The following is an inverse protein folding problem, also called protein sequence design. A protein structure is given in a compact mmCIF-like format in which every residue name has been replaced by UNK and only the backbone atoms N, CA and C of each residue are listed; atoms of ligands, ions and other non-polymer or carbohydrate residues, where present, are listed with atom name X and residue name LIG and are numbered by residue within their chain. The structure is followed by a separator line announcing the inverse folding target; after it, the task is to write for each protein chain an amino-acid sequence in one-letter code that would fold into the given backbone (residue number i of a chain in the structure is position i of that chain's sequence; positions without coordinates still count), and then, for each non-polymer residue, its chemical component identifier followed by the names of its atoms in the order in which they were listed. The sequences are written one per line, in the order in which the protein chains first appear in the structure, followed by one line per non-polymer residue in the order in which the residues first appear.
data_IF_296015635657
#
_entry.id   IF_296015635657
#
_cell.length_a   1.000
_cell.length_b   1.000
_cell.length_c   1.000
_cell.angle_alpha   90.00
_cell.angle_beta   90.00
_cell.angle_gamma   90.00
#
_symmetry.space_group_name_H-M   'P 1'
#
loop_
_entity.id
_entity.type
_entity.pdbx_description
1 polymer ?
#
# COMPACT_ATOMS: atom_id res chain seq x y z
N UNK A 1 -6.68 48.62 -30.95
CA UNK A 1 -5.58 47.64 -30.24
C UNK A 1 -4.46 48.25 -29.62
N UNK A 2 -5.22 48.65 -28.01
CA UNK A 2 -4.13 49.19 -27.26
C UNK A 2 -4.24 48.33 -26.18
N UNK A 3 -5.03 47.38 -25.55
CA UNK A 3 -5.13 46.69 -24.24
C UNK A 3 -4.92 45.74 -23.94
N UNK A 4 -4.28 44.71 -25.45
CA UNK A 4 -3.83 43.68 -24.91
C UNK A 4 -1.87 43.51 -24.77
N UNK A 5 -1.38 44.95 -24.66
CA UNK A 5 -0.84 44.57 -25.13
C UNK A 5 0.62 44.04 -23.18
N UNK A 6 -0.18 45.30 -22.27
CA UNK A 6 0.18 45.03 -20.95
C UNK A 6 -0.28 43.45 -20.30
N UNK A 7 -1.61 43.49 -20.89
CA UNK A 7 -2.32 41.73 -20.15
C UNK A 7 -1.35 40.54 -20.95
N UNK A 8 -0.50 40.58 -22.22
CA UNK A 8 0.70 39.78 -22.89
C UNK A 8 1.50 39.66 -21.77
N UNK A 9 2.17 40.99 -21.60
CA UNK A 9 3.48 41.28 -20.92
C UNK A 9 3.38 40.26 -19.24
N UNK A 10 1.73 40.91 -18.88
CA UNK A 10 1.64 40.06 -17.42
C UNK A 10 2.01 38.61 -17.79
N UNK A 11 1.06 38.08 -18.39
CA UNK A 11 0.77 36.62 -18.34
C UNK A 11 2.37 36.25 -18.67
N UNK A 12 3.27 36.81 -19.69
CA UNK A 12 4.41 35.81 -19.83
C UNK A 12 5.10 36.40 -18.55
N UNK A 13 5.31 37.35 -17.78
CA UNK A 13 5.98 37.81 -15.99
C UNK A 13 5.77 36.42 -15.19
N UNK A 14 4.23 36.08 -15.45
CA UNK A 14 3.29 34.88 -14.54
C UNK A 14 4.19 33.81 -14.98
N UNK A 15 3.58 33.31 -16.24
CA UNK A 15 5.04 31.91 -16.95
C UNK A 15 6.01 31.83 -16.80
N UNK A 16 6.61 32.95 -16.55
CA UNK A 16 8.51 33.18 -16.70
C UNK A 16 8.43 32.71 -14.53
N UNK A 17 7.74 33.37 -13.96
CA UNK A 17 7.69 33.02 -12.40
C UNK A 17 7.03 31.40 -12.04
N UNK A 18 6.43 31.29 -12.94
CA UNK A 18 6.18 29.72 -12.65
C UNK A 18 7.09 29.08 -13.02
N UNK A 19 7.71 29.09 -14.25
CA UNK A 19 8.50 28.06 -14.73
C UNK A 19 9.67 27.98 -13.80
N UNK A 20 10.41 29.28 -13.31
CA UNK A 20 11.09 29.71 -12.54
C UNK A 20 11.10 29.06 -10.98
N UNK A 21 9.68 28.59 -10.36
CA UNK A 21 9.33 28.27 -9.20
C UNK A 21 9.55 26.73 -9.64
N UNK A 22 8.89 26.32 -10.79
CA UNK A 22 8.94 24.85 -11.10
C UNK A 22 10.56 24.40 -11.50
N UNK A 23 11.09 25.13 -12.13
CA UNK A 23 12.58 24.47 -12.22
C UNK A 23 13.08 24.39 -10.38
N UNK A 24 13.10 25.26 -9.72
CA UNK A 24 13.30 25.74 -8.47
C UNK A 24 12.81 24.02 -7.57
N UNK A 25 11.70 24.00 -7.98
CA UNK A 25 11.24 22.84 -7.21
C UNK A 25 11.58 21.28 -7.82
N UNK A 26 11.39 21.46 -8.91
CA UNK A 26 11.82 19.52 -9.11
C UNK A 26 12.81 19.94 -10.70
N UNK A 27 13.56 20.60 -10.43
CA UNK A 27 15.15 20.57 -11.11
C UNK A 27 16.14 21.08 -9.97
N UNK A 28 15.96 21.68 -9.29
CA UNK A 28 17.41 22.20 -8.28
C UNK A 28 17.10 21.25 -7.10
N UNK A 29 18.47 20.35 -6.25
CA UNK A 29 17.87 19.76 -5.19
C UNK A 29 18.53 20.98 -4.36
N UNK A 30 17.58 22.40 -4.64
CA UNK A 30 17.85 23.43 -3.55
C UNK A 30 16.92 22.94 -2.09
N UNK A 31 16.20 21.79 -1.64
CA UNK A 31 16.36 21.34 -0.32
C UNK A 31 16.65 20.18 -0.22
N UNK A 32 17.42 20.24 1.03
CA UNK A 32 18.28 19.09 1.01
C UNK A 32 17.72 18.29 2.43
N UNK A 33 16.94 17.42 2.52
CA UNK A 33 16.27 16.60 3.50
C UNK A 33 17.54 14.77 3.52
N UNK A 34 17.50 14.84 4.96
CA UNK A 34 18.12 13.43 5.41
C UNK A 34 17.27 13.42 6.13
N UNK A 35 17.13 12.04 6.98
CA UNK A 35 16.49 11.71 7.58
C UNK A 35 17.64 9.98 7.75
N UNK A 36 18.40 9.66 9.59
CA UNK A 36 18.88 8.48 9.69
C UNK A 36 18.07 7.94 10.65
N UNK A 37 18.25 6.69 11.16
CA UNK A 37 18.04 5.80 12.63
C UNK A 37 18.28 5.11 12.85
N UNK A 38 18.83 4.59 14.18
CA UNK A 38 19.54 3.09 14.53
C UNK A 38 18.71 3.00 15.89
N UNK A 39 18.79 1.86 15.82
CA UNK A 39 18.73 1.84 17.57
C UNK A 39 19.91 0.86 18.11
N UNK A 40 20.61 1.78 19.12
CA UNK A 40 22.02 1.67 19.70
C UNK A 40 21.85 1.78 21.60
N UNK A 41 22.72 1.21 22.04
CA UNK A 41 22.51 1.26 23.37
C UNK A 41 21.31 0.82 24.10
N UNK A 42 20.31 -0.05 23.79
CA UNK A 42 18.95 -0.01 24.27
C UNK A 42 17.73 1.63 23.85
N UNK A 43 18.53 2.23 23.06
CA UNK A 43 17.35 3.86 22.49
C UNK A 43 17.76 3.72 21.29
N UNK A 44 16.22 4.26 20.62
CA UNK A 44 16.41 4.89 19.06
C UNK A 44 16.99 6.21 19.25
N UNK A 45 18.00 6.08 18.60
CA UNK A 45 18.81 7.48 17.57
C UNK A 45 18.68 7.83 16.08
N UNK A 46 18.21 9.11 16.23
CA UNK A 46 17.87 9.26 14.91
C UNK A 46 18.53 10.84 14.96
N UNK A 47 18.26 11.29 13.36
CA UNK A 47 18.72 12.41 12.99
C UNK A 47 17.74 12.73 11.76
N UNK A 48 16.94 13.87 11.67
CA UNK A 48 16.30 14.66 10.73
C UNK A 48 17.10 16.08 10.29
N UNK A 49 17.42 16.13 9.44
CA UNK A 49 18.06 17.50 8.91
C UNK A 49 16.80 18.00 7.29
N UNK A 50 16.47 19.33 7.71
CA UNK A 50 15.78 20.11 6.55
C UNK A 50 16.57 21.36 6.26
N UNK A 51 16.68 21.81 5.25
CA UNK A 51 16.98 22.95 4.38
C UNK A 51 15.76 23.92 4.79
N UNK A 52 14.44 23.17 5.15
CA UNK A 52 13.40 24.00 4.88
C UNK A 52 12.85 24.27 6.99
N UNK A 53 11.86 24.35 7.07
CA UNK A 53 11.12 24.58 8.13
C UNK A 53 9.55 24.15 7.80
N UNK A 54 10.18 22.61 7.85
CA UNK A 54 9.05 21.05 8.17
C UNK A 54 9.00 20.69 9.29
N UNK A 55 7.49 20.09 9.51
CA UNK A 55 7.26 19.48 10.77
C UNK A 55 7.50 17.92 10.25
N UNK A 56 8.58 17.41 11.56
CA UNK A 56 8.62 16.05 11.12
C UNK A 56 7.94 15.24 12.75
N UNK A 57 7.89 13.90 12.04
CA UNK A 57 7.56 12.76 13.38
C UNK A 57 7.86 11.77 13.16
N UNK A 58 8.72 10.82 14.32
CA UNK A 58 9.28 9.90 14.53
C UNK A 58 8.59 9.08 15.28
N UNK A 59 7.89 8.06 14.50
CA UNK A 59 6.92 6.67 15.00
C UNK A 59 7.67 5.65 15.40
N UNK A 60 7.86 5.34 16.38
CA UNK A 60 8.68 3.82 16.53
C UNK A 60 7.86 2.79 16.88
N UNK A 61 7.79 1.77 16.03
CA UNK A 61 7.03 0.04 16.64
C UNK A 61 7.64 -0.42 16.92
N UNK A 62 7.32 -1.11 18.35
CA UNK A 62 7.77 -2.00 18.62
C UNK A 62 6.76 -3.37 18.53
N UNK A 63 7.05 -4.52 17.44
CA UNK A 63 6.25 -5.57 17.48
C UNK A 63 6.08 -6.17 15.58
N UNK A 64 6.75 -5.26 14.78
CA UNK A 64 7.00 -5.52 13.50
C UNK A 64 8.28 -5.26 12.71
N UNK A 65 8.97 -6.22 12.45
CA UNK A 65 10.11 -6.38 12.32
C UNK A 65 9.87 -5.75 10.72
N UNK A 66 10.78 -4.96 9.78
CA UNK A 66 10.49 -4.46 9.03
C UNK A 66 11.02 -5.54 8.12
N UNK A 67 10.22 -5.91 6.91
CA UNK A 67 10.91 -7.43 6.28
C UNK A 67 12.10 -6.98 5.47
N UNK A 68 12.42 -8.27 5.66
CA UNK A 68 14.21 -8.29 4.50
C UNK A 68 14.11 -8.24 3.45
N UNK A 69 12.80 -8.34 2.85
CA UNK A 69 12.86 -8.38 1.39
C UNK A 69 10.84 -8.11 1.09
N UNK A 70 10.88 -8.09 -0.09
CA UNK A 70 9.52 -7.09 -0.65
C UNK A 70 9.34 -7.91 -1.86
N UNK A 71 8.41 -8.77 -2.26
CA UNK A 71 7.54 -9.32 -3.84
C UNK A 71 6.93 -8.52 -4.33
N UNK A 72 6.63 -7.58 -4.68
CA UNK A 72 5.41 -7.01 -5.25
C UNK A 72 4.97 -7.20 -6.40
N UNK A 73 3.52 -7.98 -5.97
CA UNK A 73 2.97 -8.69 -7.41
C UNK A 73 2.25 -8.04 -8.36
N UNK A 74 2.91 -7.99 -9.71
CA UNK A 74 2.62 -7.05 -11.06
C UNK A 74 1.37 -8.39 -11.39
N UNK A 75 0.29 -7.63 -11.89
CA UNK A 75 -0.57 -8.86 -12.71
C UNK A 75 -0.90 -8.32 -14.10
N UNK A 76 -0.25 -9.24 -14.60
CA UNK A 76 -0.03 -9.04 -15.95
C UNK A 76 -1.45 -8.99 -17.00
N UNK A 77 -2.37 -9.42 -16.21
CA UNK A 77 -4.05 -9.77 -16.85
C UNK A 77 -4.74 -8.43 -16.02
N UNK A 78 -4.10 -7.56 -15.42
CA UNK A 78 -4.92 -6.43 -14.31
C UNK A 78 -5.68 -5.70 -15.73
N UNK A 79 -5.30 -5.25 -17.00
CA UNK A 79 -6.03 -4.62 -17.61
C UNK A 79 -7.83 -5.09 -18.40
N UNK A 80 -7.39 -6.42 -18.38
CA UNK A 80 -8.19 -7.54 -19.12
C UNK A 80 -9.57 -7.71 -17.84
N UNK A 81 -8.74 -7.33 -16.56
CA UNK A 81 -9.65 -8.33 -15.65
C UNK A 81 -10.69 -7.37 -14.84
N UNK A 82 -9.68 -6.24 -14.49
CA UNK A 82 -10.19 -5.20 -13.79
C UNK A 82 -11.74 -4.74 -14.38
N UNK A 83 -12.04 -4.52 -15.42
CA UNK A 83 -13.67 -4.33 -15.69
C UNK A 83 -14.29 -5.39 -15.59
N UNK A 84 -14.08 -6.44 -15.53
CA UNK A 84 -15.11 -7.35 -15.02
C UNK A 84 -15.44 -7.81 -13.83
N UNK A 85 -13.91 -7.35 -12.86
CA UNK A 85 -13.98 -7.30 -11.78
C UNK A 85 -15.14 -6.22 -10.85
N UNK A 86 -14.95 -5.33 -11.54
CA UNK A 86 -16.02 -3.61 -11.31
C UNK A 86 -17.39 -4.07 -11.67
N UNK A 87 -18.03 -5.04 -12.48
CA UNK A 87 -19.32 -5.33 -12.30
C UNK A 87 -19.57 -5.89 -10.91
N UNK A 88 -18.92 -6.26 -10.29
CA UNK A 88 -19.78 -7.10 -8.82
C UNK A 88 -18.87 -6.29 -7.53
N UNK A 89 -17.97 -4.86 -7.49
CA UNK A 89 -17.14 -4.58 -6.65
C UNK A 89 -16.64 -3.27 -6.92
N UNK A 90 -16.52 -2.44 -6.09
CA UNK A 90 -16.10 -0.67 -6.43
C UNK A 90 -14.68 0.08 -6.90
N UNK A 91 -13.86 -1.46 -7.55
CA UNK A 91 -12.69 -1.23 -7.83
C UNK A 91 -12.80 0.10 -8.82
N UNK A 92 -11.51 1.31 -8.75
CA UNK A 92 -10.70 1.87 -9.45
C UNK A 92 -9.96 0.95 -10.26
N UNK A 93 -9.47 1.43 -11.45
CA UNK A 93 -8.65 1.35 -12.18
C UNK A 93 -7.46 2.44 -12.24
N UNK A 94 -6.35 1.62 -12.69
CA UNK A 94 -4.90 2.50 -12.20
C UNK A 94 -4.02 1.87 -13.29
N UNK A 95 -2.57 2.66 -13.28
CA UNK A 95 -1.88 1.77 -14.17
C UNK A 95 -1.37 1.01 -13.03
N UNK A 96 -1.05 0.07 -12.96
CA UNK A 96 -0.66 -1.04 -11.90
C UNK A 96 1.13 -1.16 -11.51
N UNK A 97 1.73 -1.33 -13.03
CA UNK A 97 2.98 -1.51 -13.19
C UNK A 97 3.39 -0.22 -12.73
N UNK A 98 3.21 0.97 -13.32
CA UNK A 98 3.69 2.47 -12.85
C UNK A 98 3.46 2.35 -11.00
N UNK A 99 2.23 1.88 -10.83
CA UNK A 99 2.12 2.09 -8.91
C UNK A 99 2.94 1.12 -8.42
N UNK A 100 3.43 0.13 -8.47
CA UNK A 100 4.62 -1.09 -8.15
C UNK A 100 5.81 -0.37 -8.47
N UNK A 101 6.23 0.09 -9.36
CA UNK A 101 7.52 0.96 -9.83
C UNK A 101 7.50 1.99 -9.11
N UNK A 102 6.86 3.03 -8.72
CA UNK A 102 6.41 3.84 -7.63
C UNK A 102 7.00 3.28 -6.42
N UNK A 103 6.14 2.69 -6.02
CA UNK A 103 6.59 1.88 -4.33
C UNK A 103 7.63 1.75 -4.65
N UNK A 104 8.52 0.94 -5.54
CA UNK A 104 10.02 0.73 -5.34
C UNK A 104 10.95 1.68 -5.46
N UNK A 105 10.67 2.81 -5.83
CA UNK A 105 11.16 3.95 -5.91
C UNK A 105 11.24 4.34 -4.71
N UNK A 106 10.57 4.68 -4.24
CA UNK A 106 9.98 5.18 -2.91
C UNK A 106 10.71 4.74 -1.99
N UNK A 107 10.65 3.41 -1.96
CA UNK A 107 11.24 2.24 -1.09
C UNK A 107 12.72 2.48 -0.75
N UNK A 108 13.43 2.65 -2.24
CA UNK A 108 14.30 2.85 -2.58
C UNK A 108 15.18 3.63 -1.99
N UNK A 109 14.42 5.24 -2.19
CA UNK A 109 14.49 6.10 -1.53
C UNK A 109 14.74 6.36 -0.13
N UNK A 110 14.51 5.69 0.90
CA UNK A 110 14.50 5.08 2.05
C UNK A 110 15.32 4.08 2.43
N UNK A 111 16.50 3.85 1.73
CA UNK A 111 17.46 3.15 1.68
C UNK A 111 16.63 1.23 2.21
N UNK A 112 15.34 0.86 1.62
CA UNK A 112 15.40 -0.39 1.52
C UNK A 112 14.98 -0.55 -0.11
N UNK A 113 16.03 -1.68 -0.45
CA UNK A 113 16.18 -1.66 -2.09
C UNK A 113 15.82 -3.42 -2.45
N UNK A 114 15.88 -4.67 -1.55
CA UNK A 114 15.60 -5.60 -1.17
C UNK A 114 14.03 -5.64 -2.22
N UNK A 115 13.75 -5.41 -2.93
CA UNK A 115 12.43 -5.26 -3.35
C UNK A 115 12.21 -5.79 -4.97
N UNK A 116 11.74 -6.95 -5.10
CA UNK A 116 11.33 -7.45 -6.31
C UNK A 116 9.79 -7.06 -6.87
N UNK A 117 9.45 -7.03 -8.32
CA UNK A 117 8.58 -7.10 -8.99
C UNK A 117 8.19 -8.07 -9.70
N UNK A 118 7.28 -8.84 -9.63
CA UNK A 118 7.19 -9.96 -10.08
C UNK A 118 5.23 -10.06 -10.80
N UNK A 119 5.52 -10.84 -12.16
CA UNK A 119 4.19 -11.05 -12.59
C UNK A 119 3.78 -12.50 -12.30
N UNK A 120 3.13 -13.16 -12.50
CA UNK A 120 1.96 -14.47 -12.15
C UNK A 120 2.95 -15.67 -11.64
N UNK A 121 4.09 -16.08 -12.32
CA UNK A 121 5.02 -16.89 -12.80
C UNK A 121 6.02 -16.73 -11.27
N UNK A 122 6.54 -15.62 -11.56
CA UNK A 122 7.89 -15.62 -10.68
C UNK A 122 6.84 -15.36 -9.23
N UNK A 123 5.90 -14.38 -9.42
CA UNK A 123 5.53 -14.41 -7.80
C UNK A 123 4.68 -15.46 -7.04
N UNK A 124 4.03 -16.45 -7.88
CA UNK A 124 3.97 -18.03 -7.52
C UNK A 124 5.48 -18.98 -7.19
N UNK A 125 6.42 -18.70 -7.95
CA UNK A 125 7.43 -19.04 -7.59
C UNK A 125 7.93 -18.46 -6.31
N UNK A 126 7.98 -17.10 -6.23
CA UNK A 126 8.53 -16.98 -4.73
C UNK A 126 7.54 -17.36 -3.47
N UNK A 127 6.58 -17.47 -3.40
CA UNK A 127 5.37 -17.85 -2.40
C UNK A 127 6.39 -19.34 -2.00
N UNK A 128 6.31 -20.35 -2.86
CA UNK A 128 6.45 -21.51 -3.27
C UNK A 128 7.67 -21.72 -2.81
N UNK A 129 8.79 -21.39 -3.24
CA UNK A 129 10.11 -21.51 -2.99
C UNK A 129 10.42 -20.89 -1.08
N UNK A 130 9.83 -19.45 -1.02
CA UNK A 130 10.03 -19.28 0.21
C UNK A 130 8.99 -20.02 1.47
N UNK A 131 8.25 -20.94 1.32
CA UNK A 131 7.31 -21.44 1.70
C UNK A 131 8.25 -21.94 3.67
N UNK A 132 9.66 -22.88 3.57
CA UNK A 132 9.93 -22.91 4.73
C UNK A 132 10.66 -21.57 5.43
N UNK A 133 10.65 -20.51 4.77
CA UNK A 133 10.88 -19.24 5.38
C UNK A 133 10.71 -18.12 5.31
N UNK A 134 9.22 -17.94 5.51
CA UNK A 134 8.13 -16.76 5.29
C UNK A 134 8.54 -15.66 6.55
N UNK A 135 9.14 -16.29 7.39
CA UNK A 135 9.25 -15.10 8.61
C UNK A 135 10.07 -14.14 7.92
N UNK A 136 9.67 -12.88 8.47
CA UNK A 136 10.43 -11.49 8.12
C UNK A 136 10.37 -11.03 6.30
N UNK A 137 9.47 -12.01 5.74
CA UNK A 137 9.49 -11.52 4.43
C UNK A 137 8.13 -11.29 3.82
N UNK A 138 7.80 -10.23 2.39
CA UNK A 138 6.84 -9.41 2.61
C UNK A 138 6.27 -9.77 0.97
N UNK A 139 4.90 -9.99 0.75
CA UNK A 139 4.51 -9.61 -0.29
C UNK A 139 3.57 -8.52 -0.32
N UNK A 140 3.41 -7.56 -1.72
CA UNK A 140 2.66 -6.59 -1.47
C UNK A 140 1.63 -6.96 -3.00
N UNK A 141 0.39 -7.04 -2.80
CA UNK A 141 -0.82 -7.03 -3.90
C UNK A 141 -1.17 -5.76 -3.89
N UNK A 142 -1.26 -5.51 -5.32
CA UNK A 142 -1.22 -4.18 -6.07
C UNK A 142 -2.31 -4.55 -6.84
N UNK A 143 -2.66 -5.98 -7.31
CA UNK A 143 -4.23 -6.43 -7.71
C UNK A 143 -5.60 -6.50 -7.22
N UNK A 144 -6.76 -6.80 -7.89
CA UNK A 144 -7.63 -7.60 -7.36
C UNK A 144 -7.79 -9.03 -8.08
N UNK A 145 -6.49 -9.95 -8.32
CA UNK A 145 -6.70 -11.15 -8.35
C UNK A 145 -5.26 -11.49 -8.14
N UNK A 146 -5.49 -12.66 -7.62
CA UNK A 146 -4.02 -13.51 -7.35
C UNK A 146 -3.71 -14.88 -8.54
N UNK A 147 -2.70 -15.62 -8.61
CA UNK A 147 -2.45 -16.35 -9.43
C UNK A 147 -3.37 -17.48 -9.21
N UNK A 148 -4.17 -18.36 -10.06
CA UNK A 148 -4.26 -20.25 -9.39
C UNK A 148 -3.51 -20.90 -9.50
N UNK A 149 -2.42 -20.75 -9.18
CA UNK A 149 -1.08 -21.50 -8.97
C UNK A 149 -0.74 -21.75 -7.63
N UNK A 150 -0.98 -20.26 -6.49
CA UNK A 150 -1.29 -20.30 -5.62
C UNK A 150 -2.68 -19.71 -4.80
N UNK A 151 -3.57 -19.57 -5.30
CA UNK A 151 -4.87 -19.04 -4.68
C UNK A 151 -5.97 -19.77 -5.76
N UNK A 152 -6.82 -20.49 -4.61
CA UNK A 152 -7.75 -21.06 -5.67
C UNK A 152 -9.49 -20.89 -4.86
N UNK A 153 -9.11 -20.23 -3.68
CA UNK A 153 -10.32 -19.87 -2.70
C UNK A 153 -10.54 -21.53 -1.67
N UNK A 154 -9.24 -22.15 -1.26
CA UNK A 154 -8.84 -23.16 -0.27
C UNK A 154 -8.20 -22.37 0.67
N UNK A 155 -8.64 -22.95 2.10
CA UNK A 155 -7.50 -22.54 3.27
C UNK A 155 -6.31 -23.30 3.16
N UNK A 156 -6.05 -24.42 2.27
CA UNK A 156 -5.23 -24.85 2.33
C UNK A 156 -3.90 -24.07 0.93
N UNK A 157 -4.37 -22.89 0.40
CA UNK A 157 -3.87 -22.84 -0.85
C UNK A 157 -2.56 -21.73 -0.25
N UNK A 158 -1.45 -21.64 -1.30
CA UNK A 158 -0.15 -21.73 -0.96
C UNK A 158 0.03 -20.65 -0.30
N UNK A 159 -0.48 -19.15 -0.82
CA UNK A 159 -0.22 -17.68 0.01
C UNK A 159 -0.69 -17.77 1.11
N UNK A 160 -2.19 -18.75 1.52
CA UNK A 160 -3.02 -18.32 2.87
C UNK A 160 -1.85 -19.24 3.99
N UNK A 161 -1.01 -20.54 3.59
CA UNK A 161 0.08 -21.05 4.26
C UNK A 161 0.99 -20.64 4.45
N UNK A 162 1.45 -19.95 3.75
CA UNK A 162 2.46 -18.68 3.66
C UNK A 162 2.40 -17.85 4.50
N UNK A 163 1.40 -17.45 4.58
CA UNK A 163 1.11 -16.38 5.22
C UNK A 163 1.01 -16.70 7.01
N UNK A 164 0.31 -17.65 7.46
CA UNK A 164 0.26 -18.11 8.65
C UNK A 164 1.95 -19.22 9.01
N UNK A 165 2.63 -18.93 7.96
CA UNK A 165 4.02 -19.59 8.74
C UNK A 165 5.15 -18.55 8.75
N UNK A 166 4.27 -17.17 8.71
CA UNK A 166 5.12 -16.35 9.59
C UNK A 166 5.11 -14.41 8.18
N UNK A 167 4.60 -15.24 6.89
CA UNK A 167 4.94 -13.97 5.70
C UNK A 167 3.92 -12.95 6.16
N UNK A 168 4.18 -11.72 5.51
CA UNK A 168 3.82 -10.37 6.08
C UNK A 168 2.95 -10.28 4.24
N UNK A 169 1.34 -10.04 4.27
CA UNK A 169 0.95 -9.26 2.85
C UNK A 169 0.61 -8.67 3.35
N UNK A 170 0.84 -7.19 2.83
CA UNK A 170 -0.14 -6.20 1.92
C UNK A 170 -1.11 -6.32 0.83
N UNK A 171 -1.97 -6.01 1.47
CA UNK A 171 -2.87 -5.59 0.25
C UNK A 171 -3.54 -3.94 -0.10
N UNK A 172 -3.73 -3.70 -1.44
CA UNK A 172 -3.65 -2.52 -1.86
C UNK A 172 -4.70 -2.28 -2.79
N UNK A 173 -6.12 -1.31 -2.23
CA UNK A 173 -7.03 -1.06 -3.90
C UNK A 173 -7.77 -2.10 -4.47
N UNK A 174 -7.54 -3.15 -3.22
CA UNK A 174 -9.18 -4.41 -3.42
C UNK A 174 -9.41 -4.90 -2.37
N UNK A 175 -10.43 -5.79 -2.75
CA UNK A 175 -10.58 -6.45 -1.25
C UNK A 175 -9.75 -7.78 -1.33
N UNK A 176 -9.23 -8.29 -0.27
CA UNK A 176 -8.85 -9.13 -0.66
C UNK A 176 -9.28 -10.49 -0.13
N UNK A 177 -8.68 -11.08 -1.05
CA UNK A 177 -9.03 -12.69 -1.75
C UNK A 177 -10.57 -12.79 -2.32
N UNK A 178 -10.80 -11.65 -3.15
CA UNK A 178 -12.36 -11.58 -3.62
C UNK A 178 -11.95 -12.45 -5.28
N UNK A 179 -10.89 -12.36 -5.92
CA UNK A 179 -10.73 -12.96 -7.19
C UNK A 179 -9.04 -13.91 -7.24
N UNK A 180 -9.14 -14.77 -8.23
CA UNK A 180 -8.06 -15.55 -8.47
C UNK A 180 -8.19 -15.60 -10.09
N UNK A 181 -7.49 -15.48 -11.23
CA UNK A 181 -7.36 -15.65 -12.61
C UNK A 181 -6.32 -16.98 -12.97
N UNK A 182 -7.27 -17.62 -13.74
CA UNK A 182 -6.65 -19.15 -14.63
C UNK A 182 -6.86 -18.65 -16.09
N UNK A 183 -6.13 -19.96 -16.37
CA UNK A 183 -6.36 -20.07 -18.14
C UNK A 183 -7.79 -19.79 -18.94
N UNK A 184 -9.04 -20.05 -17.64
CA UNK A 184 -10.42 -19.71 -18.32
C UNK A 184 -11.25 -18.11 -17.79
N UNK A 185 -9.94 -17.40 -17.25
CA UNK A 185 -10.12 -15.78 -16.78
C UNK A 185 -10.20 -15.65 -15.75
N UNK A 186 -11.17 -14.58 -14.87
CA UNK A 186 -11.32 -14.60 -13.40
C UNK A 186 -12.04 -15.11 -12.83
N UNK A 187 -11.77 -15.81 -11.36
CA UNK A 187 -12.97 -16.21 -10.96
C UNK A 187 -12.68 -15.95 -9.35
N UNK A 188 -14.41 -16.01 -8.87
CA UNK A 188 -14.57 -14.97 -7.99
C UNK A 188 -14.32 -16.18 -6.64
N UNK A 189 -14.48 -15.72 -6.10
CA UNK A 189 -14.49 -16.57 -4.47
C UNK A 189 -14.94 -15.85 -3.30
N UNK A 190 -16.17 -16.07 -2.88
CA UNK A 190 -17.33 -15.18 -2.52
C UNK A 190 -17.17 -14.74 -0.74
N UNK A 191 -16.02 -16.07 -0.37
CA UNK A 191 -15.58 -16.07 1.60
C UNK A 191 -13.91 -15.58 1.39
N UNK A 192 -13.63 -14.77 0.28
CA UNK A 192 -12.10 -15.07 0.07
C UNK A 192 -11.69 -13.83 1.22
N UNK A 193 -12.35 -12.96 1.83
CA UNK A 193 -11.83 -12.22 3.34
C UNK A 193 -11.74 -13.36 4.01
N UNK A 194 -12.76 -13.95 4.91
CA UNK A 194 -12.43 -14.85 5.62
C UNK A 194 -11.46 -15.84 5.40
N UNK A 195 -10.63 -16.01 4.19
CA UNK A 195 -9.20 -16.84 4.10
C UNK A 195 -8.25 -15.98 4.61
N UNK A 196 -8.34 -14.91 4.45
CA UNK A 196 -7.40 -13.81 4.94
C UNK A 196 -7.26 -12.91 5.86
N UNK A 197 -8.49 -12.78 6.61
CA UNK A 197 -8.92 -11.71 7.49
C UNK A 197 -9.32 -12.36 8.43
N UNK A 198 -10.45 -14.07 8.70
CA UNK A 198 -10.96 -14.09 9.66
C UNK A 198 -11.92 -14.24 9.26
N UNK A 199 -12.69 -13.09 8.54
CA UNK A 199 -14.06 -12.58 8.71
C UNK A 199 -14.25 -11.54 7.49
N UNK A 200 -15.48 -11.68 6.84
CA UNK A 200 -16.22 -10.33 5.87
C UNK A 200 -16.23 -9.28 7.05
N UNK A 201 -15.27 -8.36 6.37
CA UNK A 201 -15.29 -7.34 7.20
C UNK A 201 -14.50 -5.73 6.55
N UNK A 202 -14.27 -6.10 5.50
CA UNK A 202 -13.78 -5.33 4.18
C UNK A 202 -15.50 -4.06 3.84
N UNK A 203 -14.77 -2.66 3.60
CA UNK A 203 -15.78 -2.00 2.82
C UNK A 203 -15.97 -2.30 1.68
N UNK A 204 -17.37 -3.09 1.19
CA UNK A 204 -17.34 -2.43 0.00
C UNK A 204 -18.45 -1.47 -0.56
N UNK A 205 -18.86 -0.48 0.19
CA UNK A 205 -19.42 0.62 -0.32
C UNK A 205 -18.67 1.94 -0.76
N UNK A 206 -20.07 2.85 -1.32
CA UNK A 206 -19.36 3.98 -2.28
C UNK A 206 -18.75 4.71 -1.41
N UNK A 207 -17.78 5.37 -2.30
CA UNK A 207 -16.49 6.11 -2.25
C UNK A 207 -16.61 6.86 -0.35
N UNK A 208 -16.13 7.14 0.75
CA UNK A 208 -16.39 7.41 1.65
C UNK A 208 -14.67 7.87 2.29
N UNK A 209 -14.50 8.91 3.01
CA UNK A 209 -13.78 9.16 3.76
C UNK A 209 -13.66 9.32 5.00
N UNK A 210 -12.56 8.85 5.57
CA UNK A 210 -11.75 8.59 6.84
C UNK A 210 -11.24 9.74 7.79
N UNK A 211 -12.50 9.80 8.90
CA UNK A 211 -12.03 11.53 9.10
C UNK A 211 -11.72 11.01 11.24
N UNK A 212 -12.30 10.08 11.55
CA UNK A 212 -12.09 10.12 13.04
C UNK A 212 -10.38 9.31 12.99
N UNK A 213 -9.63 10.35 13.48
CA UNK A 213 -8.53 9.82 14.18
C UNK A 213 -8.31 8.49 14.64
N UNK A 214 -7.80 7.31 14.23
CA UNK A 214 -7.16 6.35 15.37
C UNK A 214 -6.43 6.71 16.50
N UNK A 215 -6.73 6.76 17.89
CA UNK A 215 -5.58 7.20 18.86
C UNK A 215 -4.57 6.33 19.31
N UNK A 216 -3.56 6.01 18.28
CA UNK A 216 -2.21 5.45 18.66
C UNK A 216 -1.40 6.30 18.31
N UNK A 217 -1.44 7.69 17.73
CA UNK A 217 0.06 8.34 17.49
C UNK A 217 -0.19 8.27 15.79
N UNK A 218 -0.64 7.29 15.48
CA UNK A 218 0.12 7.00 13.64
C UNK A 218 -0.74 8.01 12.86
N UNK A 219 -2.33 8.51 13.38
CA UNK A 219 -2.91 9.24 12.55
C UNK A 219 -2.22 10.76 12.06
N UNK A 220 -1.37 11.60 12.86
CA UNK A 220 -0.47 12.24 12.85
C UNK A 220 0.49 12.05 11.76
N UNK A 221 0.92 11.07 12.22
CA UNK A 221 2.32 10.61 11.59
C UNK A 221 2.45 10.16 9.82
N UNK A 222 1.04 9.30 9.80
CA UNK A 222 0.60 8.86 8.28
C UNK A 222 0.45 9.97 7.45
N UNK A 223 -0.54 11.14 8.05
CA UNK A 223 -1.22 12.09 7.20
C UNK A 223 -1.88 11.15 6.12
N UNK A 224 -2.90 10.84 6.51
CA UNK A 224 -4.18 9.64 5.94
C UNK A 224 -5.21 10.31 5.67
N UNK A 225 -5.61 11.61 6.20
CA UNK A 225 -7.11 12.32 6.65
C UNK A 225 -7.25 12.56 5.36
N UNK A 226 -8.44 11.97 5.36
CA UNK A 226 -9.50 12.11 4.01
C UNK A 226 -9.14 11.06 2.90
N UNK A 227 -8.48 9.62 3.49
CA UNK A 227 -8.20 8.98 3.07
C UNK A 227 -9.71 8.19 2.18
N UNK A 228 -9.60 7.45 0.92
CA UNK A 228 -11.07 6.73 0.93
C UNK A 228 -11.00 5.75 1.73
N UNK A 229 -11.95 5.22 2.03
CA UNK A 229 -12.20 3.33 2.87
C UNK A 229 -12.65 3.12 2.09
N UNK A 230 -12.64 2.78 0.72
CA UNK A 230 -12.96 1.96 -0.18
C UNK A 230 -11.67 0.66 0.29
N UNK A 231 -12.32 -0.30 0.47
CA UNK A 231 -11.70 -1.91 0.59
C UNK A 231 -10.66 -1.41 2.02
N UNK A 232 -11.05 -0.79 3.22
CA UNK A 232 -10.99 -0.84 4.19
C UNK A 232 -11.57 -1.75 5.40
N UNK A 233 -10.03 -2.79 6.13
CA UNK A 233 -10.88 -3.54 6.79
C UNK A 233 -11.45 -2.87 8.50
N UNK A 234 -12.39 -3.53 8.76
CA UNK A 234 -12.85 -3.16 9.93
C UNK A 234 -12.89 -3.81 11.25
N UNK A 235 -11.21 -3.62 12.04
CA UNK A 235 -10.52 -4.17 12.51
C UNK A 235 -11.02 -4.30 14.13
N UNK A 236 -12.68 -3.56 14.17
CA UNK A 236 -13.18 -3.73 15.49
C UNK A 236 -14.21 -4.82 15.54
N UNK A 237 -13.99 -5.26 14.40
CA UNK A 237 -14.85 -6.82 14.65
C UNK A 237 -13.36 -8.05 14.72
N UNK A 238 -12.14 -7.65 14.37
CA UNK A 238 -11.30 -8.61 14.51
C UNK A 238 -10.49 -8.74 15.82
N UNK A 239 -10.46 -10.20 16.12
CA UNK A 239 -9.15 -10.31 17.29
C UNK A 239 -7.86 -9.85 17.05
N UNK A 240 -7.29 -9.39 18.13
CA UNK A 240 -5.95 -9.04 17.89
C UNK A 240 -5.28 -7.79 16.80
N UNK A 241 -6.30 -7.31 16.05
CA UNK A 241 -6.43 -6.36 15.02
C UNK A 241 -5.83 -4.86 15.11
N UNK A 242 -4.75 -4.30 14.56
CA UNK A 242 -4.58 -3.03 15.19
C UNK A 242 -5.03 -2.18 13.55
N UNK A 243 -5.68 -0.61 13.81
CA UNK A 243 -5.99 0.09 13.67
C UNK A 243 -5.12 1.45 13.30
N UNK A 244 -4.57 1.49 11.94
CA UNK A 244 -3.90 3.34 12.19
C UNK A 244 -4.62 3.78 11.30
N UNK A 245 -4.24 5.38 10.93
CA UNK A 245 -4.19 6.22 10.37
C UNK A 245 -5.71 7.06 10.93
N UNK A 246 -6.76 7.05 10.03
CA UNK A 246 -8.00 7.43 10.55
C UNK A 246 -8.53 5.89 9.86
N UNK A 247 -9.99 6.38 10.22
CA UNK A 247 -11.14 5.43 10.71
C UNK A 247 -12.46 5.92 10.42
N UNK A 248 -13.33 5.26 9.91
CA UNK A 248 -14.86 5.57 9.84
C UNK A 248 -15.65 4.10 10.16
N UNK A 249 -16.45 4.12 11.13
CA UNK A 249 -17.58 3.47 11.62
C UNK A 249 -16.68 1.77 11.47
N UNK A 250 -15.43 2.10 12.38
CA UNK A 250 -14.80 0.81 12.71
C UNK A 250 -13.34 0.64 11.44
N UNK A 251 -13.92 0.66 10.28
CA UNK A 251 -13.31 0.75 8.95
C UNK A 251 -11.84 1.60 8.80
N UNK A 252 -10.48 1.49 9.12
CA UNK A 252 -9.10 1.96 9.23
C UNK A 252 -8.42 2.07 7.84
N UNK A 253 -7.88 3.29 7.68
CA UNK A 253 -6.77 3.19 6.57
C UNK A 253 -5.80 2.52 6.24
N UNK A 254 -5.66 1.83 7.68
CA UNK A 254 -4.21 0.71 7.37
C UNK A 254 -5.37 -0.06 8.89
N UNK A 255 -5.33 -1.45 8.25
CA UNK A 255 -5.79 -2.61 9.38
C UNK A 255 -4.49 -3.83 9.45
N UNK A 256 -3.85 -3.67 10.40
CA UNK A 256 -3.19 -5.21 10.57
C UNK A 256 -3.88 -6.13 11.21
N UNK A 257 -3.98 -7.50 10.38
CA UNK A 257 -4.59 -8.43 10.86
C UNK A 257 -3.62 -9.60 11.27
N UNK A 258 -3.61 -10.40 12.44
CA UNK A 258 -2.79 -11.39 12.69
C UNK A 258 -3.41 -12.52 11.88
N UNK A 259 -2.79 -13.21 11.15
CA UNK A 259 -2.61 -14.59 10.85
C UNK A 259 -1.92 -15.62 10.48
N UNK A 260 -2.13 -16.77 11.41
CA UNK A 260 -0.92 -17.71 12.04
C UNK A 260 0.18 -16.63 12.81
N UNK A 261 1.17 -16.79 12.47
CA UNK A 261 2.54 -16.23 13.25
C UNK A 261 3.02 -15.02 11.67
N UNK A 262 2.02 -14.92 10.87
CA UNK A 262 2.04 -13.55 10.09
C UNK A 262 1.41 -12.40 10.17
N UNK A 263 0.87 -11.83 9.22
CA UNK A 263 -0.34 -11.03 9.31
C UNK A 263 -0.37 -10.45 8.01
N UNK A 264 -1.39 -9.95 7.39
CA UNK A 264 -2.23 -9.43 6.89
C UNK A 264 -2.40 -7.60 6.78
N UNK A 265 -1.93 -7.25 5.89
CA UNK A 265 -2.04 -5.69 6.61
C UNK A 265 -2.32 -4.93 5.03
N UNK A 266 -4.18 -4.62 4.94
CA UNK A 266 -5.28 -3.74 4.37
C UNK A 266 -4.66 -2.30 4.26
N UNK A 267 -4.42 -2.02 3.26
CA UNK A 267 -4.53 -0.11 2.89
C UNK A 267 -5.83 0.30 2.14
N UNK A 268 -6.30 1.40 2.64
CA UNK A 268 -7.26 2.09 1.90
C UNK A 268 -6.69 3.19 0.81
#
# INVERSE_FOLDING_TARGET
MKGAVPFAVLAVALLAMMAVGEYYVYFSDAFEYTSEAEWKDGRFVYSVSSSGSDAYSVVVMDGAAVPRELCIFVDETYDDNVDEARKVTVLNHFNQRYYAEQIQKQLALRSYTNVSLEESEGFSKYILDTMGDAEGRAVLVVSCSLPSSIYAGSPSDPIIEWAKAGGTVYWVGSEPGRFYTDSTGLKEVPSGQELFLGAECVYIGPSERASQKVDNGFGDALILKNSDIAFAADVSVLDDALAMGFSRDGHSTVGMVPLGLGEVCVVS
#
